data_IF_243104086161
#
_entry.id   IF_243104086161
#
_cell.length_a   1.000
_cell.length_b   1.000
_cell.length_c   1.000
_cell.angle_alpha   90.00
_cell.angle_beta   90.00
_cell.angle_gamma   90.00
#
_symmetry.space_group_name_H-M   'P 1'
#
loop_
_entity.id
_entity.type
_entity.pdbx_description
1 polymer ?
#
# COMPACT_ATOMS: atom_id res chain seq x y z
N UNK A 1 -0.02 -4.88 -7.02
CA UNK A 1 -0.04 -6.10 -7.60
C UNK A 1 -1.03 -6.03 -8.85
N UNK A 2 -1.27 -7.45 -9.46
CA UNK A 2 -1.74 -7.04 -10.96
C UNK A 2 -3.26 -8.52 -10.59
N UNK A 3 -4.27 -8.00 -9.58
CA UNK A 3 -5.01 -8.82 -9.23
C UNK A 3 -6.25 -9.17 -10.01
N UNK A 4 -6.01 -9.76 -11.52
CA UNK A 4 -6.75 -10.25 -12.54
C UNK A 4 -7.88 -11.12 -12.05
N UNK A 5 -8.07 -12.14 -10.93
CA UNK A 5 -8.63 -12.53 -10.14
C UNK A 5 -9.46 -11.96 -9.43
N UNK A 6 -9.81 -10.26 -8.68
CA UNK A 6 -10.71 -9.72 -8.62
C UNK A 6 -11.77 -9.24 -9.59
N UNK A 7 -11.41 -9.34 -10.88
CA UNK A 7 -12.63 -9.12 -11.93
C UNK A 7 -12.88 -10.08 -12.22
N UNK A 8 -12.41 -11.48 -12.44
CA UNK A 8 -13.36 -12.70 -12.65
C UNK A 8 -13.58 -12.43 -11.69
N UNK A 9 -13.47 -12.62 -10.43
CA UNK A 9 -14.36 -13.06 -9.19
C UNK A 9 -15.82 -12.46 -9.40
N UNK A 10 -15.54 -10.97 -9.41
CA UNK A 10 -16.95 -9.84 -9.68
C UNK A 10 -18.04 -10.36 -10.87
N UNK A 11 -17.37 -10.73 -11.69
CA UNK A 11 -18.03 -11.43 -13.49
C UNK A 11 -17.46 -12.91 -13.47
N UNK A 12 -18.13 -13.35 -12.27
CA UNK A 12 -17.99 -14.49 -12.27
C UNK A 12 -18.85 -15.93 -12.94
N UNK A 13 -19.91 -15.31 -13.07
CA UNK A 13 -21.33 -15.92 -13.96
C UNK A 13 -20.75 -15.62 -15.22
N UNK A 14 -20.62 -14.43 -16.20
CA UNK A 14 -19.47 -14.22 -17.33
C UNK A 14 -18.17 -15.37 -17.71
N UNK A 15 -17.87 -15.24 -17.02
CA UNK A 15 -16.10 -15.84 -16.97
C UNK A 15 -16.63 -17.53 -16.78
N UNK A 16 -17.49 -18.17 -16.34
CA UNK A 16 -17.53 -19.41 -16.49
C UNK A 16 -18.90 -19.79 -17.55
N UNK A 17 -19.58 -18.96 -18.00
CA UNK A 17 -19.94 -19.08 -19.16
C UNK A 17 -19.42 -18.96 -20.76
N UNK A 18 -18.20 -18.00 -20.63
CA UNK A 18 -17.28 -18.22 -21.59
C UNK A 18 -16.51 -19.46 -21.81
N UNK A 19 -15.47 -19.41 -20.44
CA UNK A 19 -14.86 -21.25 -20.88
C UNK A 19 -15.61 -22.25 -20.87
N UNK A 20 -17.05 -22.20 -20.66
CA UNK A 20 -17.42 -23.75 -20.82
C UNK A 20 -17.90 -23.69 -21.95
N UNK A 21 -18.41 -21.97 -23.31
CA UNK A 21 -18.89 -22.46 -24.56
C UNK A 21 -17.28 -22.17 -25.17
N UNK A 22 -15.72 -22.37 -25.11
CA UNK A 22 -14.95 -22.60 -25.79
C UNK A 22 -14.85 -23.91 -26.90
N UNK A 23 -15.78 -24.18 -27.40
CA UNK A 23 -16.22 -25.28 -28.25
C UNK A 23 -15.93 -25.22 -29.87
N UNK A 24 -16.24 -23.37 -29.82
CA UNK A 24 -16.44 -22.99 -31.21
C UNK A 24 -15.29 -22.02 -31.62
N UNK A 25 -14.74 -21.85 -33.12
CA UNK A 25 -14.00 -21.19 -33.45
C UNK A 25 -14.26 -19.30 -33.04
N UNK A 26 -15.60 -18.88 -33.06
CA UNK A 26 -15.68 -17.82 -32.61
C UNK A 26 -15.63 -17.31 -31.21
N UNK A 27 -15.71 -18.38 -30.14
CA UNK A 27 -15.90 -18.80 -28.83
C UNK A 27 -14.80 -18.43 -27.93
N UNK A 28 -13.60 -18.52 -29.28
CA UNK A 28 -12.02 -18.36 -29.05
C UNK A 28 -12.07 -16.66 -28.96
N UNK A 29 -12.34 -15.66 -30.05
CA UNK A 29 -12.65 -14.29 -30.21
C UNK A 29 -13.06 -13.69 -29.10
N UNK A 30 -14.11 -14.48 -28.43
CA UNK A 30 -14.99 -13.82 -27.12
C UNK A 30 -14.64 -13.61 -26.13
N UNK A 31 -14.09 -15.10 -26.08
CA UNK A 31 -13.17 -15.17 -24.55
C UNK A 31 -11.59 -14.59 -24.50
N UNK A 32 -11.03 -13.86 -25.89
CA UNK A 32 -9.96 -12.97 -25.86
C UNK A 32 -10.40 -11.88 -25.87
N UNK A 33 -11.65 -11.21 -26.24
CA UNK A 33 -12.12 -10.06 -26.11
C UNK A 33 -12.92 -9.64 -24.43
N UNK A 34 -12.77 -10.74 -23.63
CA UNK A 34 -13.19 -10.63 -22.54
C UNK A 34 -12.32 -10.23 -21.79
N UNK A 35 -10.73 -11.24 -21.90
CA UNK A 35 -10.00 -11.42 -21.25
C UNK A 35 -8.83 -10.05 -21.51
N UNK A 36 -8.73 -9.54 -22.69
CA UNK A 36 -8.51 -7.85 -22.81
C UNK A 36 -9.23 -6.87 -22.05
N UNK A 37 -10.91 -6.95 -21.97
CA UNK A 37 -11.20 -6.36 -21.41
C UNK A 37 -10.95 -6.31 -19.34
N UNK A 38 -10.87 -7.18 -19.35
CA UNK A 38 -10.68 -7.74 -17.87
C UNK A 38 -8.85 -6.45 -17.66
N UNK A 39 -7.93 -6.64 -18.49
CA UNK A 39 -6.71 -6.70 -18.22
C UNK A 39 -7.05 -4.94 -18.72
N UNK A 40 -7.38 -4.70 -19.16
CA UNK A 40 -7.30 -2.92 -19.73
C UNK A 40 -8.14 -2.15 -18.36
N UNK A 41 -9.02 -3.00 -17.64
CA UNK A 41 -9.96 -2.54 -16.54
C UNK A 41 -8.97 -2.32 -15.66
N UNK A 42 -8.27 -3.64 -15.01
CA UNK A 42 -7.54 -4.01 -13.90
C UNK A 42 -6.22 -3.02 -14.29
N UNK A 43 -5.38 -2.89 -15.11
CA UNK A 43 -4.53 -1.66 -15.61
C UNK A 43 -4.63 0.00 -15.13
N UNK A 44 -6.19 0.16 -15.50
CA UNK A 44 -6.87 1.27 -15.32
C UNK A 44 -6.79 1.77 -13.74
N UNK A 45 -7.02 0.69 -13.16
CA UNK A 45 -7.38 0.45 -11.43
C UNK A 45 -5.98 1.00 -10.68
N UNK A 46 -4.94 0.04 -11.11
CA UNK A 46 -3.63 0.02 -11.35
C UNK A 46 -2.85 1.09 -11.42
N UNK A 47 -3.13 2.12 -12.20
CA UNK A 47 -2.75 3.12 -12.79
C UNK A 47 -3.21 4.38 -11.56
N UNK A 48 -4.65 4.04 -11.60
CA UNK A 48 -5.24 5.18 -10.42
C UNK A 48 -4.53 4.85 -9.03
N UNK A 49 -4.33 3.41 -8.78
CA UNK A 49 -4.00 3.09 -7.08
C UNK A 49 -2.49 3.98 -7.26
N UNK A 50 -1.40 3.68 -8.26
CA UNK A 50 0.08 4.15 -8.63
C UNK A 50 -0.09 5.48 -8.22
N UNK A 51 -1.06 7.06 -9.03
CA UNK A 51 -1.36 8.01 -8.95
C UNK A 51 -1.68 8.49 -8.01
N UNK A 52 -2.26 7.45 -6.77
CA UNK A 52 -2.74 8.20 -5.80
C UNK A 52 -1.55 7.73 -4.35
N UNK A 53 -0.83 6.70 -4.63
CA UNK A 53 0.75 6.15 -4.14
C UNK A 53 1.33 7.70 -4.35
N UNK A 54 1.68 8.14 -4.88
CA UNK A 54 2.81 9.15 -5.68
C UNK A 54 1.93 10.63 -5.11
N UNK A 55 0.83 10.44 -4.95
CA UNK A 55 0.38 12.05 -4.49
C UNK A 55 0.28 11.92 -2.76
N UNK A 56 -0.22 10.84 -2.17
CA UNK A 56 -0.04 10.47 -1.01
C UNK A 56 1.69 10.36 -0.11
N UNK A 57 2.24 10.09 -1.22
CA UNK A 57 3.78 10.87 -0.89
C UNK A 57 4.25 12.30 -0.62
N UNK A 58 3.96 12.76 -1.87
CA UNK A 58 4.07 14.04 -1.80
C UNK A 58 3.76 14.73 -0.77
N UNK A 59 2.31 14.41 -0.55
CA UNK A 59 1.27 15.25 1.01
C UNK A 59 2.02 14.90 2.32
N UNK A 60 2.55 13.80 1.94
CA UNK A 60 3.00 13.39 3.35
C UNK A 60 4.71 13.63 3.87
N UNK A 61 5.29 13.82 2.60
CA UNK A 61 6.71 14.24 2.93
C UNK A 61 6.63 15.73 2.84
N UNK A 62 5.95 16.56 2.88
CA UNK A 62 5.65 17.83 3.01
C UNK A 62 5.46 18.26 4.96
N UNK A 63 4.50 17.09 4.97
CA UNK A 63 3.78 17.48 6.39
C UNK A 63 4.80 16.63 7.17
N UNK A 64 5.83 15.79 6.67
CA UNK A 64 6.63 15.44 8.17
C UNK A 64 7.83 16.07 7.72
N UNK A 65 8.11 17.01 7.00
CA UNK A 65 9.05 18.32 7.39
C UNK A 65 8.95 19.35 7.85
N UNK A 66 7.66 19.58 7.53
CA UNK A 66 7.32 20.46 8.67
C UNK A 66 6.73 20.05 10.51
N UNK A 67 6.21 18.67 10.38
CA UNK A 67 5.96 18.53 11.56
C UNK A 67 7.59 18.16 12.73
N UNK A 68 8.43 17.39 12.05
CA UNK A 68 9.42 17.11 12.49
C UNK A 68 11.15 17.80 12.34
N UNK A 69 10.88 19.13 11.59
CA UNK A 69 11.87 19.89 11.46
C UNK A 69 12.98 19.43 10.95
N UNK A 70 13.05 17.68 10.69
CA UNK A 70 14.39 17.15 10.66
C UNK A 70 14.89 16.30 9.41
N UNK A 71 16.17 16.52 9.11
CA UNK A 71 16.59 15.89 7.87
C UNK A 71 16.58 14.46 7.55
N UNK A 72 16.47 13.69 8.57
CA UNK A 72 15.54 12.33 8.63
C UNK A 72 13.87 12.36 8.49
N UNK A 73 13.52 13.43 7.93
CA UNK A 73 11.95 12.91 7.83
C UNK A 73 11.49 12.24 6.45
N UNK A 74 12.76 12.28 5.57
CA UNK A 74 12.11 11.93 4.26
C UNK A 74 12.88 10.76 4.18
N UNK A 75 14.48 10.22 4.41
CA UNK A 75 14.72 8.82 4.75
C UNK A 75 13.80 8.37 5.68
N UNK A 76 13.55 8.33 6.76
CA UNK A 76 12.48 7.84 7.51
C UNK A 76 10.80 7.64 7.05
N UNK A 77 10.59 9.01 6.01
CA UNK A 77 9.33 7.97 4.89
C UNK A 77 9.54 7.38 4.22
N UNK A 78 10.40 7.48 3.44
CA UNK A 78 10.97 6.17 2.46
C UNK A 78 10.78 4.69 2.85
N UNK A 79 11.53 4.70 3.79
CA UNK A 79 11.42 3.46 4.91
C UNK A 79 9.79 3.30 5.46
N UNK A 80 9.41 3.58 5.57
CA UNK A 80 7.37 3.70 5.79
C UNK A 80 7.03 2.85 4.67
N UNK A 81 7.24 3.81 3.49
CA UNK A 81 6.63 3.45 2.05
C UNK A 81 7.23 1.98 1.76
N UNK A 82 8.54 1.66 1.91
CA UNK A 82 8.78 0.70 1.71
C UNK A 82 8.00 -0.38 2.42
N UNK A 83 7.86 -0.22 3.98
CA UNK A 83 7.42 -1.48 4.30
C UNK A 83 6.20 -0.59 4.80
N UNK A 84 5.05 -0.46 5.00
CA UNK A 84 4.18 0.26 5.64
C UNK A 84 3.34 -0.46 6.89
N UNK A 85 3.85 -1.73 6.98
CA UNK A 85 3.45 -2.10 8.38
C UNK A 85 5.14 -2.82 9.21
N UNK A 86 5.24 -2.00 10.01
CA UNK A 86 6.48 -2.74 10.66
C UNK A 86 6.18 -2.58 12.04
N UNK A 87 7.37 -3.20 12.64
CA UNK A 87 8.08 -3.25 14.43
C UNK A 87 8.85 -1.87 13.95
N UNK A 88 8.64 -0.34 15.20
CA UNK A 88 9.60 0.07 15.53
C UNK A 88 11.56 0.24 15.74
N UNK A 89 11.26 -1.43 15.85
CA UNK A 89 13.19 -1.93 15.73
C UNK A 89 13.67 -1.99 14.35
N UNK A 90 13.48 -2.20 13.76
CA UNK A 90 13.26 -2.78 12.43
C UNK A 90 13.94 -1.78 11.89
N UNK A 91 13.58 -0.34 12.41
CA UNK A 91 14.27 1.23 11.63
C UNK A 91 15.84 1.77 12.84
N UNK A 92 15.88 0.89 13.91
CA UNK A 92 16.85 1.32 14.88
C UNK A 92 18.28 0.80 14.35
N UNK A 93 19.35 1.30 14.04
CA UNK A 93 20.71 1.00 13.37
C UNK A 93 20.85 0.92 11.92
N UNK A 94 19.33 1.70 11.70
CA UNK A 94 19.71 1.60 9.82
C UNK A 94 20.57 3.14 9.32
N UNK A 95 21.54 3.00 8.68
CA UNK A 95 22.90 4.26 7.88
C UNK A 95 22.25 5.36 7.73
N UNK A 96 21.03 5.38 7.32
CA UNK A 96 20.13 6.74 6.73
C UNK A 96 18.96 6.84 7.79
N UNK A 97 19.13 6.56 8.77
CA UNK A 97 18.40 7.12 9.88
C UNK A 97 19.07 7.34 11.09
N UNK A 98 18.56 8.76 12.15
CA UNK A 98 19.44 9.04 13.15
C UNK A 98 19.40 7.65 14.45
N UNK A 99 20.36 7.90 15.60
CA UNK A 99 19.83 7.65 16.43
C UNK A 99 18.64 7.08 17.03
N UNK A 100 18.67 5.55 17.88
CA UNK A 100 17.50 5.01 18.58
C UNK A 100 16.27 6.28 19.19
N UNK A 101 16.70 7.02 19.99
CA UNK A 101 15.97 7.70 20.66
C UNK A 101 15.18 8.94 19.66
N UNK A 102 15.77 9.43 18.27
CA UNK A 102 15.81 10.28 17.63
C UNK A 102 14.78 9.92 16.45
N UNK A 103 15.10 8.72 15.92
CA UNK A 103 13.73 7.59 15.52
C UNK A 103 12.83 7.32 16.24
N UNK A 104 12.77 7.41 17.84
CA UNK A 104 11.29 7.18 18.16
C UNK A 104 10.66 8.58 18.53
N UNK A 105 11.81 9.87 18.68
CA UNK A 105 10.85 10.79 18.87
C UNK A 105 10.32 11.25 17.56
N UNK A 106 10.78 11.11 16.69
CA UNK A 106 9.95 10.79 14.72
C UNK A 106 8.77 10.49 14.67
N UNK A 107 9.19 9.39 15.09
CA UNK A 107 7.87 8.09 14.75
C UNK A 107 6.71 8.63 16.08
N UNK A 108 6.71 9.37 17.14
CA UNK A 108 5.96 9.40 17.82
C UNK A 108 5.39 10.56 17.67
N UNK A 109 6.09 11.87 16.78
CA UNK A 109 5.82 12.94 16.08
C UNK A 109 4.69 12.95 15.20
N UNK A 110 4.66 11.77 14.25
CA UNK A 110 4.00 11.28 12.84
C UNK A 110 2.80 10.45 13.79
N UNK A 111 2.42 9.95 14.68
CA UNK A 111 2.08 9.28 15.26
C UNK A 111 0.61 10.11 15.97
N UNK A 112 0.89 11.35 16.88
CA UNK A 112 0.69 12.05 17.36
C UNK A 112 -0.15 13.04 16.18
N UNK A 113 0.31 13.20 15.17
CA UNK A 113 -0.67 13.87 13.80
C UNK A 113 -1.13 12.89 12.74
N UNK A 114 -1.79 11.42 13.24
CA UNK A 114 -2.58 11.14 12.43
C UNK A 114 -2.07 10.10 11.57
N UNK A 115 -0.57 10.54 11.24
CA UNK A 115 0.07 9.55 10.16
C UNK A 115 0.60 8.19 9.97
N UNK A 116 0.98 7.91 11.50
CA UNK A 116 0.81 6.53 11.97
C UNK A 116 -0.04 5.89 12.91
N UNK A 117 -0.92 4.79 12.66
CA UNK A 117 -1.45 3.97 13.36
C UNK A 117 -0.41 3.02 14.74
N UNK A 118 -1.40 3.01 15.70
CA UNK A 118 -0.48 1.60 16.84
C UNK A 118 -0.80 0.72 16.53
N UNK A 119 -0.88 -0.79 16.04
CA UNK A 119 -1.27 -1.60 15.55
C UNK A 119 -1.22 -2.47 16.88
N UNK A 120 -0.32 -2.66 17.66
CA UNK A 120 0.23 -2.98 18.65
C UNK A 120 0.87 -2.02 19.54
N UNK A 121 0.76 -2.19 20.92
CA UNK A 121 1.66 -1.67 22.14
C UNK A 121 2.99 -2.26 21.90
N UNK A 122 4.10 -1.40 22.60
CA UNK A 122 5.71 -1.92 23.20
C UNK A 122 5.08 -3.04 24.55
N UNK A 123 5.56 -4.53 24.37
CA UNK A 123 4.92 -4.81 25.75
C UNK A 123 6.78 -5.75 26.24
N UNK A 124 7.03 -5.53 27.22
CA UNK A 124 8.65 -5.91 28.02
C UNK A 124 9.90 -5.82 26.64
N UNK A 125 10.48 -6.68 25.87
CA UNK A 125 11.35 -6.76 24.48
C UNK A 125 10.12 -6.25 23.58
N UNK A 126 8.85 -6.75 23.23
CA UNK A 126 8.17 -6.99 21.93
C UNK A 126 8.24 -5.16 21.84
N UNK A 127 8.74 -4.76 20.54
CA UNK A 127 8.69 -3.52 19.87
C UNK A 127 7.46 -3.34 19.54
N UNK A 128 6.92 -1.94 19.57
CA UNK A 128 5.52 -1.45 18.75
C UNK A 128 5.34 -1.91 17.53
N UNK A 129 4.21 -2.13 16.82
CA UNK A 129 4.24 -2.48 15.68
C UNK A 129 3.38 -1.16 15.29
N UNK A 130 3.82 -0.45 13.93
CA UNK A 130 3.20 0.87 13.92
C UNK A 130 2.81 0.07 12.25
N UNK A 131 1.62 1.25 11.50
CA UNK A 131 1.29 0.98 10.13
C UNK A 131 0.80 2.46 9.82
N UNK A 132 1.50 2.46 8.07
CA UNK A 132 1.15 4.24 7.97
C UNK A 132 -0.05 3.65 6.74
N UNK A 133 -0.92 3.59 8.19
CA UNK A 133 -2.70 3.17 7.58
C UNK A 133 -3.30 3.94 5.95
N UNK A 134 -2.69 4.67 5.69
CA UNK A 134 -3.25 5.81 4.64
C UNK A 134 -2.79 4.84 3.19
N UNK A 135 -1.49 4.59 3.15
CA UNK A 135 -1.21 3.73 2.31
C UNK A 135 -1.67 2.32 2.46
N UNK A 136 -1.68 1.60 2.85
CA UNK A 136 -2.27 0.61 3.51
C UNK A 136 -3.45 0.39 2.60
N UNK A 137 -4.21 1.75 3.40
CA UNK A 137 -5.91 1.40 2.43
C UNK A 137 -6.40 1.36 1.42
N UNK A 138 -4.83 2.85 1.02
CA UNK A 138 -4.90 2.72 -0.69
C UNK A 138 -4.51 1.62 -1.39
N UNK A 139 -3.24 1.01 -0.62
CA UNK A 139 -3.09 -0.19 -2.02
C UNK A 139 -4.27 -1.61 -2.00
N UNK A 140 -4.48 -1.95 -0.78
CA UNK A 140 -6.01 -2.66 -0.93
C UNK A 140 -7.56 -1.73 -1.38
N UNK A 141 -7.35 -0.83 -1.96
CA UNK A 141 -8.78 -0.27 -2.12
C UNK A 141 -9.93 -0.45 -1.31
N UNK A 142 -9.61 -0.48 -0.42
CA UNK A 142 -10.25 -0.01 0.86
C UNK A 142 -10.25 0.08 2.24
N UNK A 143 -10.91 0.42 2.91
CA UNK A 143 -10.36 0.82 4.46
C UNK A 143 -10.46 -0.49 5.10
N UNK A 144 -8.98 -0.91 6.04
CA UNK A 144 -8.98 -2.03 6.64
C UNK A 144 -8.01 -2.12 7.79
N UNK A 145 -7.27 -0.51 8.07
CA UNK A 145 -6.72 -0.27 9.20
C UNK A 145 -7.55 1.31 9.68
#
# INVERSE_FOLDING_TARGET
>A
MFYLSRYFDAQRTEYIARLRNLNGPRSWNDWVAFFLRALAAQADVNAATARGILALYKRLKTSAIALTHSEFAVPLLDRLFAQPVFASSALFGQPDLPTKPAVTKLLNQLRKAGILEQLRPSSGRRAQVLALHELVNLCEGKRVL
#
